data_IF_206402622818
#
_entry.id   IF_206402622818
#
_cell.length_a   1.000
_cell.length_b   1.000
_cell.length_c   1.000
_cell.angle_alpha   90.00
_cell.angle_beta   90.00
_cell.angle_gamma   90.00
#
_symmetry.space_group_name_H-M   'P 1'
#
loop_
_entity.id
_entity.type
_entity.pdbx_description
1 polymer ?
#
# COMPACT_ATOMS: atom_id res chain seq x y z
N UNK A 1 29.82 0.28 3.05
CA UNK A 1 29.27 -1.16 1.73
C UNK A 1 28.19 -1.52 2.28
N UNK A 2 26.56 -1.23 1.52
CA UNK A 2 25.66 -1.66 2.21
C UNK A 2 25.73 -3.06 1.88
N UNK A 3 25.20 -4.14 3.01
CA UNK A 3 25.34 -5.89 2.71
C UNK A 3 23.93 -5.58 2.12
N UNK A 4 23.46 -6.25 0.99
CA UNK A 4 22.23 -6.74 0.05
C UNK A 4 22.25 -7.74 0.21
N UNK A 5 21.37 -8.95 0.69
CA UNK A 5 20.89 -10.16 0.14
C UNK A 5 21.20 -10.87 -1.29
N UNK A 6 21.79 -11.37 -0.74
CA UNK A 6 22.50 -12.80 -1.83
C UNK A 6 21.69 -13.64 -2.77
N UNK A 7 20.78 -14.22 -1.74
CA UNK A 7 19.46 -15.01 -2.36
C UNK A 7 18.43 -15.01 -1.18
N UNK A 8 17.42 -15.29 -2.08
CA UNK A 8 16.26 -15.26 -1.36
C UNK A 8 15.89 -16.36 -0.83
N UNK A 9 16.03 -16.81 0.56
CA UNK A 9 15.82 -17.69 1.58
C UNK A 9 16.34 -19.01 0.76
N UNK A 10 18.17 -18.94 0.30
CA UNK A 10 18.72 -19.91 -0.28
C UNK A 10 18.10 -20.30 -1.82
N UNK A 11 16.80 -19.54 -2.32
CA UNK A 11 16.53 -19.57 -4.07
C UNK A 11 17.26 -18.59 -4.62
N UNK A 12 17.24 -18.43 -6.24
CA UNK A 12 17.56 -17.54 -6.90
C UNK A 12 17.25 -16.46 -6.94
N UNK A 13 18.01 -15.17 -7.08
CA UNK A 13 17.34 -13.84 -6.65
C UNK A 13 15.77 -13.69 -7.61
N UNK A 14 15.97 -13.76 -8.46
CA UNK A 14 14.93 -13.28 -9.90
C UNK A 14 13.48 -13.97 -8.65
N UNK A 15 13.45 -15.13 -8.74
CA UNK A 15 12.09 -15.79 -7.86
C UNK A 15 11.83 -14.84 -6.68
N UNK A 16 12.62 -14.49 -5.88
CA UNK A 16 12.16 -13.36 -4.86
C UNK A 16 11.79 -11.78 -5.55
N UNK A 17 12.26 -11.57 -6.65
CA UNK A 17 11.47 -10.21 -7.66
C UNK A 17 10.24 -10.87 -7.87
N UNK A 18 10.03 -11.78 -8.36
CA UNK A 18 8.74 -12.37 -9.30
C UNK A 18 8.02 -12.20 -7.94
N UNK A 19 8.32 -13.53 -7.28
CA UNK A 19 7.36 -13.26 -6.23
C UNK A 19 6.64 -11.75 -5.16
N UNK A 20 7.84 -11.06 -5.09
CA UNK A 20 7.64 -9.63 -4.34
C UNK A 20 6.75 -9.09 -5.18
N UNK A 21 7.13 -8.91 -6.82
CA UNK A 21 5.86 -8.09 -7.86
C UNK A 21 4.83 -8.93 -7.63
N UNK A 22 4.85 -9.87 -7.75
CA UNK A 22 3.10 -10.79 -8.19
C UNK A 22 2.17 -10.39 -6.71
N UNK A 23 2.87 -10.72 -5.27
CA UNK A 23 2.74 -9.71 -3.84
C UNK A 23 1.69 -8.45 -3.81
N UNK A 24 2.50 -7.67 -4.75
CA UNK A 24 2.61 -5.98 -5.00
C UNK A 24 1.36 -5.90 -6.02
N UNK A 25 1.11 -6.84 -6.97
CA UNK A 25 0.95 -6.32 -8.13
C UNK A 25 -0.78 -7.04 -7.31
N UNK A 26 -0.91 -8.09 -6.69
CA UNK A 26 -2.00 -8.29 -6.08
C UNK A 26 -2.57 -7.69 -5.16
N UNK A 27 -1.77 -7.40 -4.48
CA UNK A 27 -2.41 -5.91 -3.16
C UNK A 27 -2.77 -4.49 -4.32
N UNK A 28 -2.56 -4.21 -5.06
CA UNK A 28 -2.99 -3.11 -6.20
C UNK A 28 -4.21 -3.71 -6.35
N UNK A 29 -4.34 -4.70 -6.97
CA UNK A 29 -5.57 -5.10 -7.75
C UNK A 29 -6.67 -5.34 -6.52
N UNK A 30 -6.40 -5.29 -4.98
CA UNK A 30 -7.17 -5.39 -3.93
C UNK A 30 -7.42 -4.11 -3.81
N UNK A 31 -6.60 -3.30 -3.89
CA UNK A 31 -6.80 -1.36 -3.77
C UNK A 31 -8.56 -1.17 -4.66
N UNK A 32 -7.63 -1.11 -5.76
CA UNK A 32 -8.86 -1.21 -7.01
C UNK A 32 -10.27 -1.39 -6.67
N UNK A 33 -10.52 -2.71 -6.01
CA UNK A 33 -11.60 -2.49 -5.55
C UNK A 33 -12.56 -1.77 -4.83
N UNK A 34 -11.34 -0.89 -3.87
CA UNK A 34 -12.31 0.07 -3.06
C UNK A 34 -12.67 1.15 -4.14
N UNK A 35 -12.55 1.41 -5.69
CA UNK A 35 -12.72 2.14 -6.62
C UNK A 35 -14.10 1.88 -6.65
N UNK A 36 -14.85 0.46 -6.50
CA UNK A 36 -16.33 0.40 -6.68
C UNK A 36 -17.11 1.10 -5.59
N UNK A 37 -16.05 1.41 -4.01
CA UNK A 37 -17.32 2.58 -3.45
C UNK A 37 -17.68 3.89 -4.20
N UNK A 38 -17.22 3.82 -4.73
CA UNK A 38 -16.93 5.32 -5.63
C UNK A 38 -18.47 5.75 -6.38
N UNK A 39 -18.45 4.28 -7.13
CA UNK A 39 -19.78 3.95 -8.06
C UNK A 39 -21.32 3.82 -6.93
N UNK A 40 -20.78 3.73 -5.88
CA UNK A 40 -21.66 3.96 -4.57
C UNK A 40 -22.19 4.95 -3.98
N UNK A 41 -21.70 6.04 -4.46
CA UNK A 41 -22.39 7.37 -4.27
C UNK A 41 -21.51 8.75 -3.10
N UNK A 42 -20.20 7.72 -2.69
CA UNK A 42 -19.48 8.45 -1.22
C UNK A 42 -18.84 9.40 -1.80
N UNK A 43 -18.45 10.70 -1.44
CA UNK A 43 -17.91 11.55 -1.61
C UNK A 43 -16.24 11.07 -1.72
N UNK A 44 -15.47 11.00 -2.27
CA UNK A 44 -13.85 10.88 -2.16
C UNK A 44 -13.07 12.14 -1.44
N UNK A 45 -12.53 11.66 -0.67
CA UNK A 45 -11.15 13.01 -0.37
C UNK A 45 -10.50 13.38 -1.36
N UNK A 46 -9.35 14.15 -1.50
CA UNK A 46 -8.92 14.35 -2.54
C UNK A 46 -7.25 13.47 -2.49
N UNK A 47 -7.08 13.28 -1.47
CA UNK A 47 -6.08 12.53 -1.18
C UNK A 47 -6.29 11.08 -1.20
N UNK A 48 -7.26 10.73 -1.36
CA UNK A 48 -7.58 9.06 -1.49
C UNK A 48 -7.76 9.21 -2.90
N UNK A 49 -8.35 10.12 -4.16
CA UNK A 49 -7.91 10.39 -5.42
C UNK A 49 -6.64 10.06 -5.54
N UNK A 50 -5.30 11.21 -4.96
CA UNK A 50 -4.04 10.58 -5.40
C UNK A 50 -3.59 9.34 -5.75
N UNK A 51 -4.10 8.64 -3.99
CA UNK A 51 -3.32 7.07 -3.61
C UNK A 51 -3.82 6.44 -4.91
N UNK A 52 -5.25 6.62 -4.97
CA UNK A 52 -5.43 5.80 -6.72
C UNK A 52 -4.87 5.97 -7.87
N UNK A 53 -5.10 7.03 -8.18
CA UNK A 53 -4.17 7.64 -9.35
C UNK A 53 -2.39 6.98 -9.16
N UNK A 54 -1.67 7.16 -8.08
CA UNK A 54 -0.39 6.38 -7.98
C UNK A 54 -0.70 5.09 -7.86
N UNK A 55 -1.22 4.22 -6.99
CA UNK A 55 -1.74 3.02 -7.22
C UNK A 55 -1.84 2.52 -8.67
N UNK A 56 -2.59 2.51 -9.29
CA UNK A 56 -2.77 2.71 -10.66
C UNK A 56 -1.73 2.72 -11.58
N UNK A 57 -0.93 3.71 -11.47
CA UNK A 57 0.34 4.18 -12.45
C UNK A 57 1.52 2.84 -11.60
N UNK A 58 1.91 2.40 -10.15
CA UNK A 58 2.43 1.53 -9.46
C UNK A 58 2.52 0.35 -10.36
N UNK A 59 1.29 -0.07 -10.49
CA UNK A 59 0.48 -1.19 -10.95
C UNK A 59 1.14 -1.59 -12.46
N UNK A 60 0.58 -0.50 -13.03
CA UNK A 60 1.62 -0.65 -14.39
C UNK A 60 2.97 -0.99 -14.77
N UNK A 61 3.93 -0.36 -13.88
CA UNK A 61 5.47 -0.34 -13.68
C UNK A 61 5.40 -2.05 -13.07
N UNK A 62 4.59 -2.19 -12.11
CA UNK A 62 4.81 -3.72 -11.66
C UNK A 62 4.53 -4.60 -12.85
N UNK A 63 3.56 -4.54 -13.00
CA UNK A 63 3.14 -5.75 -14.18
C UNK A 63 4.55 -5.47 -15.40
N UNK A 64 4.93 -4.51 -15.97
CA UNK A 64 5.82 -4.65 -16.85
C UNK A 64 6.89 -5.30 -16.25
N UNK A 65 7.26 -4.82 -15.09
CA UNK A 65 8.82 -5.86 -14.48
C UNK A 65 8.44 -6.85 -14.38
N UNK A 66 7.32 -7.76 -13.98
CA UNK A 66 6.80 -9.16 -13.98
C UNK A 66 6.77 -9.78 -15.28
N UNK A 67 6.29 -8.94 -16.26
CA UNK A 67 6.56 -10.17 -17.71
C UNK A 67 7.72 -9.63 -18.40
N UNK A 68 8.86 -8.80 -17.54
CA UNK A 68 10.53 -8.79 -17.98
C UNK A 68 11.12 -9.62 -17.15
N UNK A 69 10.74 -10.52 -16.38
CA UNK A 69 11.58 -11.07 -15.22
C UNK A 69 12.36 -12.53 -15.99
N UNK A 70 12.01 -12.94 -16.94
CA UNK A 70 12.94 -13.71 -17.53
C UNK A 70 14.00 -13.28 -18.62
N UNK A 71 13.60 -12.37 -18.83
CA UNK A 71 14.57 -11.13 -20.22
C UNK A 71 14.54 -9.64 -18.99
N UNK A 72 15.62 -9.81 -18.41
CA UNK A 72 15.56 -8.42 -17.39
C UNK A 72 16.01 -7.57 -18.43
N UNK A 73 16.00 -6.36 -18.62
CA UNK A 73 15.98 -5.32 -18.78
C UNK A 73 16.42 -3.90 -17.34
N UNK A 74 17.76 -3.48 -17.63
CA UNK A 74 18.68 -2.90 -16.60
C UNK A 74 17.71 -1.39 -16.02
N UNK A 75 17.13 -1.01 -17.55
CA UNK A 75 16.75 0.32 -17.44
C UNK A 75 15.29 0.51 -16.47
N UNK A 76 14.51 -0.83 -16.78
CA UNK A 76 13.14 -0.87 -16.77
C UNK A 76 13.36 -1.13 -15.36
N UNK A 77 13.99 -2.33 -14.82
CA UNK A 77 14.07 -2.74 -13.29
C UNK A 77 14.53 -1.33 -12.02
N UNK A 78 15.74 -0.92 -12.41
CA UNK A 78 15.64 0.55 -12.27
C UNK A 78 14.69 1.19 -11.63
N UNK A 79 13.71 1.43 -12.88
CA UNK A 79 12.49 2.54 -12.71
C UNK A 79 11.69 1.59 -11.39
N UNK A 80 11.59 0.00 -12.18
CA UNK A 80 10.78 -0.45 -10.93
C UNK A 80 11.33 -0.21 -9.71
N UNK A 81 12.29 -0.67 -9.15
CA UNK A 81 12.83 -0.14 -7.61
C UNK A 81 12.78 0.92 -7.17
N UNK A 82 12.99 2.23 -8.33
CA UNK A 82 12.63 3.86 -7.58
C UNK A 82 11.09 3.45 -7.43
N UNK A 83 10.06 2.77 -8.33
CA UNK A 83 8.63 3.06 -7.83
C UNK A 83 8.37 2.18 -6.65
N UNK A 84 8.57 0.70 -6.71
CA UNK A 84 8.65 0.13 -5.26
C UNK A 84 9.05 0.84 -3.90
N UNK A 85 10.06 1.52 -3.79
CA UNK A 85 10.50 2.53 -2.91
C UNK A 85 9.97 3.30 -2.47
N UNK A 86 9.33 4.24 -3.40
CA UNK A 86 8.42 5.52 -3.53
C UNK A 86 7.36 4.52 -2.53
N UNK A 87 6.91 3.50 -3.14
CA UNK A 87 5.17 2.83 -2.89
C UNK A 87 5.42 2.43 -1.32
N UNK A 88 6.56 1.68 -1.35
CA UNK A 88 6.68 1.68 0.38
C UNK A 88 6.82 2.96 1.08
N UNK A 89 7.34 4.19 0.75
CA UNK A 89 7.42 5.31 1.30
C UNK A 89 5.78 5.74 1.63
N UNK A 90 4.65 5.34 0.52
CA UNK A 90 3.78 6.07 0.44
C UNK A 90 2.69 5.59 1.44
N UNK A 91 2.98 3.35 1.45
CA UNK A 91 2.23 2.66 2.24
C UNK A 91 2.23 3.18 3.65
N UNK A 92 3.56 3.78 4.03
CA UNK A 92 4.06 3.95 5.38
C UNK A 92 3.07 4.99 5.69
N UNK A 93 3.58 6.34 5.19
CA UNK A 93 2.88 7.36 5.09
C UNK A 93 1.29 7.10 4.96
N UNK A 94 0.76 6.62 4.45
CA UNK A 94 -1.32 6.17 4.45
C UNK A 94 -1.11 4.77 5.68
N UNK A 95 -0.78 4.42 6.27
CA UNK A 95 -0.90 3.37 7.29
C UNK A 95 -0.66 4.58 8.53
N UNK A 96 0.45 5.63 8.71
CA UNK A 96 0.33 6.31 9.97
C UNK A 96 -0.87 7.31 10.22
N UNK A 97 -1.50 7.85 8.94
CA UNK A 97 -2.10 8.74 8.58
C UNK A 97 -4.05 7.65 8.99
N UNK A 98 -4.24 6.34 8.64
CA UNK A 98 -5.33 5.49 9.09
C UNK A 98 -5.28 5.78 10.45
N UNK A 99 -4.10 5.09 11.11
CA UNK A 99 -4.03 4.45 12.29
C UNK A 99 -4.32 5.75 13.17
N UNK A 100 -3.53 7.23 12.89
CA UNK A 100 -3.90 8.42 13.61
C UNK A 100 -5.72 8.57 13.25
N UNK A 101 -6.59 8.69 12.66
CA UNK A 101 -7.73 8.55 11.92
C UNK A 101 -8.95 7.94 13.09
N UNK A 102 -8.48 6.20 12.71
CA UNK A 102 -9.01 5.30 13.19
C UNK A 102 -9.11 6.17 15.29
N UNK A 103 -7.70 5.93 15.80
CA UNK A 103 -7.72 6.25 17.12
C UNK A 103 -8.28 7.04 17.37
N UNK A 104 -8.60 8.57 16.67
CA UNK A 104 -9.23 9.82 16.75
C UNK A 104 -10.79 9.61 16.90
N UNK A 105 -10.94 8.89 16.17
CA UNK A 105 -12.49 8.58 16.72
C UNK A 105 -12.95 7.77 17.81
N UNK A 106 -12.12 6.93 17.87
CA UNK A 106 -12.27 6.03 19.44
C UNK A 106 -12.49 6.94 20.52
N UNK A 107 -11.18 8.00 20.96
CA UNK A 107 -11.31 9.18 21.59
C UNK A 107 -12.78 9.81 21.85
N UNK A 108 -13.98 9.98 20.75
CA UNK A 108 -14.87 10.42 20.69
C UNK A 108 -15.93 9.33 20.97
N UNK A 109 -16.30 8.53 20.42
CA UNK A 109 -16.65 7.54 21.08
C UNK A 109 -17.01 7.29 22.56
N UNK A 110 -15.84 7.25 23.06
CA UNK A 110 -15.98 6.64 24.46
C UNK A 110 -15.98 8.35 25.49
N UNK A 111 -16.44 9.40 25.53
CA UNK A 111 -16.54 10.54 26.04
C UNK A 111 -17.90 11.48 25.50
N UNK A 112 -19.00 11.09 25.62
CA UNK A 112 -20.05 12.19 25.71
C UNK A 112 -21.66 11.58 25.85
N UNK A 113 -21.75 11.53 27.09
CA UNK A 113 -22.73 11.23 28.03
C UNK A 113 -22.86 12.32 28.88
N UNK A 114 -22.86 13.94 28.39
CA UNK A 114 -23.44 14.87 29.34
C UNK A 114 -24.98 14.25 29.73
N UNK A 115 -25.60 13.75 30.65
CA UNK A 115 -26.70 13.98 31.25
C UNK A 115 -26.19 14.28 32.77
N UNK A 116 -25.50 15.53 33.48
CA UNK A 116 -26.03 16.03 34.67
C UNK A 116 -27.39 16.91 34.45
N UNK A 117 -28.26 15.93 35.16
CA UNK A 117 -30.02 15.84 35.10
C UNK A 117 -30.12 15.14 36.63
N UNK A 118 -30.11 16.31 37.73
CA UNK A 118 -30.17 16.18 38.86
C UNK A 118 -31.52 16.40 39.00
N UNK A 119 -32.11 15.29 40.36
CA UNK A 119 -33.56 15.60 40.83
C UNK A 119 -34.17 14.27 41.24
N UNK A 120 -34.33 13.82 41.99
CA UNK A 120 -35.21 12.90 43.29
C UNK A 120 -36.23 13.19 42.92
N UNK A 121 -37.40 11.74 42.98
CA UNK A 121 -38.21 11.62 42.37
C UNK A 121 -38.90 10.44 42.18
N UNK A 122 -39.65 9.69 43.15
CA UNK A 122 -40.86 9.16 43.62
C UNK A 122 -41.48 8.15 41.88
N UNK A 123 -41.39 6.60 42.80
CA UNK A 123 -41.75 5.93 41.76
C UNK A 123 -43.60 5.84 42.52
N UNK A 124 -43.60 6.48 41.06
CA UNK A 124 -45.98 6.38 41.41
C UNK A 124 -46.06 5.12 40.12
N UNK A 125 -47.05 4.50 40.59
CA UNK A 125 -47.59 3.21 39.96
C UNK A 125 -48.85 3.89 39.84
N UNK A 126 -48.84 4.11 38.35
CA UNK A 126 -50.37 3.79 37.40
C UNK A 126 -50.65 4.42 36.08
N UNK A 127 -51.67 3.37 35.15
CA UNK A 127 -52.33 3.44 34.23
C UNK A 127 -51.43 3.39 32.78
N UNK A 128 -51.62 2.45 32.43
CA UNK A 128 -52.60 2.22 31.06
C UNK A 128 -51.87 3.11 29.60
N UNK A 129 -50.98 2.83 28.79
CA UNK A 129 -50.40 3.33 27.64
C UNK A 129 -49.75 2.72 26.84
N UNK A 130 -50.15 2.21 25.95
CA UNK A 130 -49.55 1.29 24.92
C UNK A 130 -48.36 2.20 24.68
N UNK A 131 -46.88 1.02 24.56
CA UNK A 131 -45.41 1.24 24.09
C UNK A 131 -45.15 -0.23 23.87
N UNK A 132 -44.96 -0.12 22.28
CA UNK A 132 -43.89 -1.17 21.57
C UNK A 132 -43.33 -2.12 22.61
N UNK A 133 -42.74 -2.96 21.79
CA UNK A 133 -42.32 -4.64 22.20
C UNK A 133 -40.57 -3.99 21.65
N UNK A 134 -40.17 -4.26 23.04
CA UNK A 134 -38.83 -3.94 23.36
C UNK A 134 -38.47 -5.16 23.11
N UNK A 135 -37.74 -5.26 21.69
CA UNK A 135 -36.97 -6.38 21.52
C UNK A 135 -35.44 -5.63 21.91
N UNK A 136 -35.56 -5.78 23.37
CA UNK A 136 -34.22 -5.66 23.92
C UNK A 136 -33.21 -7.03 23.28
N UNK A 137 -32.48 -6.69 21.85
CA UNK A 137 -31.60 -7.62 21.76
C UNK A 137 -30.52 -7.45 22.60
N UNK A 138 -30.40 -8.59 23.78
CA UNK A 138 -29.47 -9.14 24.18
C UNK A 138 -28.43 -9.88 22.91
N UNK A 139 -27.94 -8.98 22.17
CA UNK A 139 -26.79 -9.37 21.39
C UNK A 139 -25.84 -10.09 22.31
N UNK A 140 -25.84 -11.02 22.54
CA UNK A 140 -25.64 -11.93 23.03
C UNK A 140 -23.64 -11.66 23.11
N UNK A 141 -23.23 -11.87 24.42
CA UNK A 141 -21.79 -11.38 25.07
C UNK A 141 -21.14 -12.83 24.85
N UNK A 142 -21.24 -13.43 23.74
CA UNK A 142 -20.40 -14.87 22.93
C UNK A 142 -19.31 -14.09 22.50
N UNK A 143 -18.51 -13.46 23.29
CA UNK A 143 -16.51 -13.99 23.21
C UNK A 143 -16.28 -13.02 22.31
N UNK A 144 -16.78 -11.65 22.25
CA UNK A 144 -16.29 -10.48 21.58
C UNK A 144 -14.65 -10.75 22.16
N UNK A 145 -13.43 -10.78 21.18
CA UNK A 145 -12.10 -10.50 22.41
C UNK A 145 -12.09 -9.63 22.41
N UNK A 146 -11.34 -9.04 23.77
CA UNK A 146 -11.02 -7.47 24.42
C UNK A 146 -10.76 -6.68 23.32
N UNK A 147 -11.37 -5.48 22.82
CA UNK A 147 -11.32 -4.61 21.86
C UNK A 147 -9.55 -4.01 22.24
N UNK A 148 -9.18 -4.21 22.91
CA UNK A 148 -7.24 -4.11 23.09
C UNK A 148 -6.84 -5.12 22.26
N UNK A 149 -7.10 -6.78 21.88
CA UNK A 149 -6.76 -7.80 21.78
C UNK A 149 -6.89 -7.65 20.36
N UNK A 150 -7.90 -6.62 19.43
CA UNK A 150 -8.06 -6.93 17.89
C UNK A 150 -7.70 -5.85 17.22
N UNK A 151 -7.31 -4.50 18.43
CA UNK A 151 -6.24 -3.68 17.76
C UNK A 151 -4.83 -4.08 17.63
N UNK A 152 -4.27 -4.54 18.47
CA UNK A 152 -2.98 -5.53 18.66
C UNK A 152 -2.76 -6.27 17.55
N UNK A 153 -3.29 -7.18 17.49
CA UNK A 153 -3.99 -8.26 16.13
C UNK A 153 -3.57 -7.49 14.88
N UNK A 154 -4.41 -6.42 14.70
CA UNK A 154 -4.59 -5.70 13.31
C UNK A 154 -3.16 -4.87 13.32
N UNK A 155 -2.34 -3.96 14.28
CA UNK A 155 -1.02 -3.41 14.02
C UNK A 155 -0.33 -4.40 13.68
N UNK A 156 0.05 -5.56 14.88
CA UNK A 156 0.99 -6.54 14.63
C UNK A 156 1.17 -6.88 12.83
N UNK A 157 -0.13 -7.15 12.57
CA UNK A 157 -0.03 -7.91 11.41
C UNK A 157 0.40 -6.29 9.76
N UNK A 158 -0.34 -5.34 10.39
CA UNK A 158 0.02 -4.19 9.88
C UNK A 158 1.57 -3.94 9.67
N UNK A 159 2.34 -4.53 10.94
CA UNK A 159 4.07 -4.05 11.05
C UNK A 159 4.76 -5.09 10.13
N UNK A 160 4.14 -6.46 10.04
CA UNK A 160 4.56 -7.65 9.54
C UNK A 160 4.47 -7.34 8.00
N UNK A 161 3.27 -6.99 7.35
CA UNK A 161 3.37 -6.69 6.03
C UNK A 161 4.28 -5.59 5.60
N UNK A 162 4.20 -4.55 6.49
CA UNK A 162 5.26 -3.79 6.21
C UNK A 162 6.85 -4.07 6.08
N UNK A 163 7.44 -4.58 7.54
CA UNK A 163 8.74 -5.49 7.46
C UNK A 163 8.66 -6.15 5.82
N UNK A 164 8.15 -7.36 5.32
CA UNK A 164 8.18 -7.76 4.12
C UNK A 164 7.89 -6.68 3.35
N UNK A 165 7.52 -5.59 3.15
CA UNK A 165 7.31 -4.82 1.43
C UNK A 165 9.14 -4.16 2.14
N UNK A 166 9.58 -3.94 2.71
CA UNK A 166 11.04 -3.41 3.23
C UNK A 166 12.16 -4.34 2.40
N UNK A 167 11.88 -5.57 2.88
CA UNK A 167 12.41 -7.12 2.86
C UNK A 167 13.19 -7.26 1.18
N UNK A 168 10.97 -6.59 0.81
CA UNK A 168 11.23 -7.37 -0.92
C UNK A 168 12.21 -5.73 -1.51
N UNK A 169 11.84 -5.00 -0.85
CA UNK A 169 12.98 -3.59 -1.65
C UNK A 169 14.24 -3.51 -1.82
N UNK A 170 14.77 -4.28 -0.62
CA UNK A 170 15.83 -4.91 -0.53
C UNK A 170 16.43 -6.01 -1.76
N UNK A 171 15.38 -7.05 -1.59
CA UNK A 171 15.68 -8.00 -2.94
C UNK A 171 15.81 -7.29 -4.34
N UNK A 172 14.94 -6.16 -4.04
CA UNK A 172 14.65 -5.64 -6.01
C UNK A 172 16.19 -4.97 -6.22
N UNK A 173 16.94 -4.30 -5.18
CA UNK A 173 17.99 -3.78 -5.33
C UNK A 173 19.03 -4.27 -5.19
N UNK A 174 19.29 -5.41 -4.55
CA UNK A 174 20.37 -6.68 -5.25
C UNK A 174 20.08 -7.09 -6.59
N UNK A 175 18.97 -7.30 -6.69
CA UNK A 175 18.94 -7.96 -8.57
C UNK A 175 19.19 -6.93 -8.74
N UNK A 176 18.55 -5.31 -8.71
CA UNK A 176 19.42 -4.31 -9.79
C UNK A 176 20.81 -4.17 -9.61
N UNK A 177 21.56 -4.16 -8.29
CA UNK A 177 23.18 -4.07 -8.09
C UNK A 177 23.86 -5.12 -8.77
N UNK A 178 22.88 -6.56 -8.94
CA UNK A 178 23.94 -7.72 -9.70
C UNK A 178 23.84 -7.39 -11.35
N UNK A 179 22.67 -6.93 -11.79
CA UNK A 179 22.33 -6.67 -13.29
C UNK A 179 23.26 -5.06 -13.80
N UNK A 180 23.62 -4.77 -12.97
CA UNK A 180 24.62 -3.07 -13.14
C UNK A 180 25.64 -3.70 -13.18
N UNK A 181 26.44 -4.79 -12.39
CA UNK A 181 27.72 -5.26 -12.59
C UNK A 181 27.81 -6.15 -13.87
N UNK A 182 27.05 -6.80 -14.01
CA UNK A 182 26.89 -7.49 -15.61
C UNK A 182 26.81 -6.63 -17.23
N UNK A 183 28.02 -6.55 -17.71
CA UNK A 183 28.22 -5.57 -19.22
C UNK A 183 27.29 -6.22 -19.88
N UNK A 184 26.30 -7.32 -20.21
CA UNK A 184 25.55 -7.96 -20.94
C UNK A 184 24.46 -7.30 -20.86
N UNK A 185 23.99 -6.27 -19.97
CA UNK A 185 22.61 -5.34 -19.82
C UNK A 185 22.70 -4.27 -20.29
N UNK A 186 23.78 -3.45 -19.99
CA UNK A 186 24.24 -2.10 -20.37
C UNK A 186 23.87 -1.61 -22.32
N UNK A 187 22.57 -1.20 -22.53
CA UNK A 187 21.69 -0.86 -23.16
C UNK A 187 22.83 0.20 -24.16
N UNK A 188 23.91 0.28 -25.15
CA UNK A 188 24.21 1.64 -25.82
C UNK A 188 23.40 2.53 -26.08
N UNK A 189 23.33 3.81 -25.52
CA UNK A 189 21.71 4.98 -25.29
C UNK A 189 21.50 5.68 -26.50
N UNK A 190 22.80 5.62 -27.69
CA UNK A 190 22.82 5.52 -28.73
C UNK A 190 21.38 6.06 -30.01
N UNK A 191 21.04 4.34 -29.66
CA UNK A 191 20.13 4.15 -30.62
C UNK A 191 18.96 4.38 -30.60
N UNK A 192 18.82 4.24 -29.05
CA UNK A 192 17.33 5.11 -28.55
C UNK A 192 17.02 6.59 -28.54
N UNK A 193 18.34 7.40 -29.13
CA UNK A 193 17.87 8.66 -29.42
C UNK A 193 17.07 9.17 -30.41
N UNK A 194 17.39 8.44 -31.25
CA UNK A 194 16.96 8.71 -32.60
C UNK A 194 15.69 8.28 -33.09
N UNK A 195 15.27 7.22 -32.36
CA UNK A 195 13.84 6.85 -32.13
C UNK A 195 12.65 7.92 -31.72
N UNK A 196 13.41 8.19 -30.25
CA UNK A 196 12.41 9.54 -29.62
C UNK A 196 12.38 10.56 -30.10
N UNK A 197 12.53 11.13 -31.98
CA UNK A 197 12.52 11.80 -32.17
C UNK A 197 11.16 12.10 -32.78
N UNK A 198 10.51 10.88 -33.19
CA UNK A 198 9.51 11.35 -33.73
C UNK A 198 8.28 10.09 -33.10
N UNK A 199 8.27 10.23 -31.84
CA UNK A 199 7.40 9.36 -31.23
C UNK A 199 6.33 10.52 -30.02
N UNK A 200 5.24 9.76 -29.40
CA UNK A 200 4.36 10.26 -28.86
C UNK A 200 4.66 10.98 -27.60
N UNK A 201 4.09 11.75 -26.68
CA UNK A 201 4.56 12.82 -25.45
C UNK A 201 4.98 11.47 -24.14
N UNK A 202 3.72 11.03 -24.68
CA UNK A 202 3.49 9.97 -23.46
C UNK A 202 4.87 8.91 -23.27
N UNK A 203 5.25 8.41 -24.42
CA UNK A 203 6.44 7.52 -24.63
C UNK A 203 7.13 8.07 -24.45
N UNK A 204 8.05 9.60 -24.94
CA UNK A 204 9.08 10.00 -24.68
C UNK A 204 8.87 10.49 -22.79
N UNK A 205 7.80 10.58 -22.10
CA UNK A 205 7.92 11.20 -20.76
C UNK A 205 8.51 10.02 -19.90
N UNK A 206 7.61 8.79 -20.52
CA UNK A 206 8.28 7.40 -19.96
C UNK A 206 9.87 6.81 -20.09
N UNK A 207 10.20 7.08 -21.51
CA UNK A 207 11.68 6.89 -21.24
C UNK A 207 12.38 7.70 -21.09
N UNK A 208 12.42 9.31 -20.51
CA UNK A 208 12.91 10.25 -19.77
C UNK A 208 12.47 9.59 -18.12
N UNK A 209 11.97 9.26 -17.46
CA UNK A 209 11.47 8.75 -16.21
C UNK A 209 12.55 7.19 -16.05
N UNK A 210 12.27 6.82 -17.15
CA UNK A 210 13.57 5.25 -16.67
C UNK A 210 14.64 5.87 -17.21
N UNK A 211 15.45 6.85 -17.70
CA UNK A 211 16.55 7.28 -17.85
C UNK A 211 16.73 7.98 -16.25
N UNK A 212 16.03 9.04 -15.71
CA UNK A 212 16.54 9.46 -14.46
C UNK A 212 16.63 8.41 -12.98
N UNK A 213 15.41 7.05 -13.19
CA UNK A 213 15.65 6.05 -12.46
C UNK A 213 16.81 5.47 -12.51
N UNK A 214 17.57 5.25 -13.46
CA UNK A 214 19.01 4.61 -13.90
C UNK A 214 19.59 5.32 -13.28
N UNK A 215 19.84 7.03 -13.82
CA UNK A 215 20.72 7.55 -12.53
C UNK A 215 20.73 7.73 -11.24
N UNK A 216 19.48 7.65 -11.22
CA UNK A 216 19.55 7.49 -9.45
C UNK A 216 19.69 6.46 -8.78
N UNK A 217 19.50 5.23 -10.03
CA UNK A 217 19.87 3.45 -9.00
C UNK A 217 21.51 3.92 -9.04
N UNK A 218 22.35 4.46 -9.99
CA UNK A 218 23.55 4.68 -10.16
C UNK A 218 24.00 5.54 -9.13
N UNK A 219 23.87 6.26 -8.97
CA UNK A 219 24.57 7.28 -7.50
C UNK A 219 23.94 6.53 -6.65
N UNK A 220 23.35 5.65 -6.12
CA UNK A 220 22.87 5.31 -4.83
C UNK A 220 23.15 3.54 -4.51
N UNK A 221 24.15 2.90 -5.81
CA UNK A 221 23.79 1.67 -5.51
C UNK A 221 25.32 1.36 -5.56
#
# INVERSE_FOLDING_TARGET
>A
MVYLPQSFFGLPLYIGVELSLGVAIFNKFCGLYGILALFTGRPLDLIQWGFYVWSFAALLVFTKGLSQVYKPKLMTYCMVLTVYSLDTVLACFFAVLFTGDWFSKEDTSSGSNPVSGKGIGVVDVGKSGTQNFAYRRTVDDTQSASTHYEYSSTILLTLIVSALRFYSNFIIASFVRRMMKQNRYITEPDDVEYDLKNTSVAYRAYVSTQRWCYYFCRRYL
#
